data_IF_010051944414
#
_entry.id   IF_010051944414
#
_cell.length_a   1.000
_cell.length_b   1.000
_cell.length_c   1.000
_cell.angle_alpha   90.00
_cell.angle_beta   90.00
_cell.angle_gamma   90.00
#
_symmetry.space_group_name_H-M   'P 1'
#
loop_
_entity.id
_entity.type
_entity.pdbx_description
1 polymer ?
#
# COMPACT_ATOMS: atom_id res chain seq x y z
N UNK A 1 14.87 9.29 -15.48
CA UNK A 1 13.35 9.25 -15.12
C UNK A 1 12.59 9.32 -16.84
N UNK A 2 11.44 8.66 -16.65
CA UNK A 2 10.45 8.98 -17.76
C UNK A 2 10.02 10.20 -17.84
N UNK A 3 9.00 10.31 -18.87
CA UNK A 3 8.72 11.39 -19.15
C UNK A 3 7.20 11.52 -18.20
N UNK A 4 7.31 10.83 -17.87
CA UNK A 4 5.80 10.95 -16.65
C UNK A 4 6.33 11.52 -15.72
N UNK A 5 7.56 11.16 -14.81
CA UNK A 5 8.23 11.12 -13.61
C UNK A 5 8.85 12.57 -13.83
N UNK A 6 9.37 13.11 -14.83
CA UNK A 6 9.43 14.55 -15.06
C UNK A 6 8.57 15.46 -15.13
N UNK A 7 7.19 15.14 -15.63
CA UNK A 7 6.06 15.84 -15.62
C UNK A 7 5.44 16.07 -14.16
N UNK A 8 5.52 14.87 -13.64
CA UNK A 8 5.53 15.03 -12.32
C UNK A 8 6.04 15.70 -11.37
N UNK A 9 7.54 15.50 -11.30
CA UNK A 9 8.16 16.96 -10.03
C UNK A 9 7.81 18.21 -11.00
N UNK A 10 7.51 18.44 -12.00
CA UNK A 10 7.39 20.07 -12.99
C UNK A 10 5.96 20.50 -11.62
N UNK A 11 4.97 19.24 -11.81
CA UNK A 11 3.82 19.84 -11.78
C UNK A 11 3.95 19.75 -9.76
N UNK A 12 4.46 18.98 -9.04
CA UNK A 12 4.38 19.59 -7.65
C UNK A 12 5.61 20.47 -6.93
N UNK A 13 6.37 21.04 -8.13
CA UNK A 13 6.73 22.38 -7.50
C UNK A 13 6.06 23.75 -8.07
N UNK A 14 5.54 23.32 -8.91
CA UNK A 14 4.20 24.68 -9.26
C UNK A 14 3.30 24.55 -8.69
N UNK A 15 2.84 23.43 -8.03
CA UNK A 15 1.42 23.37 -6.87
C UNK A 15 2.26 24.43 -5.36
N UNK A 16 4.15 23.69 -4.79
CA UNK A 16 4.01 24.12 -3.94
C UNK A 16 5.08 25.32 -4.19
N UNK A 17 4.89 25.95 -5.19
CA UNK A 17 5.71 27.73 -5.67
C UNK A 17 3.86 28.80 -5.38
N UNK A 18 2.82 27.54 -5.97
CA UNK A 18 1.86 28.65 -6.20
C UNK A 18 1.17 28.72 -4.52
N UNK A 19 1.65 28.22 -3.79
CA UNK A 19 1.31 27.89 -2.23
C UNK A 19 2.25 28.93 -1.33
N UNK A 20 3.56 29.89 -2.38
CA UNK A 20 4.15 30.33 -1.56
C UNK A 20 5.64 30.04 -1.00
N UNK A 21 5.43 28.81 -1.43
CA UNK A 21 7.15 27.66 -0.95
C UNK A 21 7.94 28.01 -1.88
N UNK A 22 9.34 28.23 -1.54
CA UNK A 22 10.72 28.32 -2.45
C UNK A 22 10.83 26.95 -2.63
N UNK A 23 10.98 26.55 -4.10
CA UNK A 23 11.63 25.18 -4.17
C UNK A 23 13.27 25.32 -5.37
N UNK A 24 14.56 25.04 -4.81
CA UNK A 24 14.86 25.17 -5.62
C UNK A 24 15.65 24.42 -5.67
N UNK A 25 15.12 22.87 -5.56
CA UNK A 25 15.95 22.25 -5.75
C UNK A 25 15.10 20.69 -5.55
N UNK A 26 14.10 20.08 -6.35
CA UNK A 26 13.07 18.99 -6.62
C UNK A 26 13.54 17.49 -6.67
N UNK A 27 14.07 16.86 -5.85
CA UNK A 27 14.67 15.39 -5.20
C UNK A 27 13.85 14.26 -5.91
N UNK A 28 13.89 13.40 -6.82
CA UNK A 28 12.64 12.33 -6.73
C UNK A 28 13.77 11.22 -6.11
N UNK A 29 13.40 11.03 -4.77
CA UNK A 29 13.45 9.83 -3.72
C UNK A 29 13.44 8.84 -3.79
N UNK A 30 11.98 8.50 -4.57
CA UNK A 30 11.60 7.43 -5.03
C UNK A 30 10.81 7.18 -6.14
N UNK A 31 10.65 6.13 -6.63
CA UNK A 31 9.58 6.11 -7.75
C UNK A 31 9.12 4.69 -7.93
N UNK A 32 7.60 4.35 -7.34
CA UNK A 32 7.09 3.25 -7.44
C UNK A 32 5.63 3.34 -7.88
N UNK A 33 4.44 3.14 -6.96
CA UNK A 33 3.61 3.11 -7.34
C UNK A 33 3.17 4.97 -7.28
N UNK A 34 3.48 5.49 -6.48
CA UNK A 34 3.62 7.20 -6.73
C UNK A 34 5.24 7.43 -6.46
N UNK A 35 5.58 8.31 -7.05
CA UNK A 35 6.52 9.29 -6.98
C UNK A 35 7.07 10.19 -6.16
N UNK A 36 7.78 10.05 -4.89
CA UNK A 36 7.92 10.95 -4.14
C UNK A 36 9.27 11.72 -4.12
N UNK A 37 8.73 13.07 -4.12
CA UNK A 37 9.36 14.08 -4.34
C UNK A 37 10.18 14.70 -3.24
N UNK A 38 11.36 15.28 -2.59
CA UNK A 38 11.84 15.88 -1.24
C UNK A 38 11.91 17.44 -2.51
N UNK A 39 11.13 18.60 -1.80
CA UNK A 39 10.73 19.60 -2.51
C UNK A 39 12.24 20.47 -1.41
N UNK A 40 13.33 20.58 -1.96
CA UNK A 40 14.17 21.64 -1.20
C UNK A 40 14.10 22.99 -1.43
N UNK A 41 14.56 23.56 -0.61
CA UNK A 41 15.05 23.11 0.96
C UNK A 41 13.66 23.45 2.09
N UNK A 42 12.88 23.26 1.21
CA UNK A 42 11.60 23.15 2.26
C UNK A 42 11.80 21.63 2.97
N UNK A 43 11.18 21.54 4.07
CA UNK A 43 10.69 19.90 4.72
C UNK A 43 9.72 19.33 4.44
N UNK A 44 9.50 19.54 2.83
CA UNK A 44 8.59 18.67 2.49
C UNK A 44 8.55 18.18 1.00
N UNK A 45 7.33 16.92 1.49
CA UNK A 45 7.41 15.93 0.59
C UNK A 45 6.31 15.84 -0.18
N UNK A 46 6.68 15.67 -1.79
CA UNK A 46 5.37 15.43 -2.43
C UNK A 46 5.14 13.85 -2.80
N UNK A 47 4.36 13.39 -2.87
CA UNK A 47 3.74 12.20 -3.39
C UNK A 47 2.42 12.19 -4.34
N UNK A 48 3.20 12.27 -5.78
CA UNK A 48 2.71 12.42 -7.13
C UNK A 48 1.93 10.83 -7.44
N UNK A 49 0.98 10.72 -7.93
CA UNK A 49 0.33 9.51 -7.91
C UNK A 49 0.84 9.47 -9.61
N UNK A 50 1.54 8.31 -10.24
CA UNK A 50 2.20 8.11 -11.36
C UNK A 50 1.60 6.44 -11.52
N UNK A 51 2.05 5.57 -11.49
CA UNK A 51 1.54 4.44 -11.52
C UNK A 51 0.17 4.01 -11.02
N UNK A 52 0.37 4.45 -10.05
CA UNK A 52 -1.05 4.59 -9.07
C UNK A 52 -2.63 5.45 -10.03
N UNK A 53 -1.82 6.24 -10.42
CA UNK A 53 -2.96 7.04 -11.36
C UNK A 53 -3.58 6.03 -12.64
N UNK A 54 -2.93 5.02 -12.99
CA UNK A 54 -2.95 4.52 -14.30
C UNK A 54 -4.46 3.59 -13.48
N UNK A 55 -4.19 3.17 -12.93
CA UNK A 55 -4.97 1.81 -11.85
C UNK A 55 -6.23 2.19 -11.01
N UNK A 56 -6.23 3.42 -10.15
CA UNK A 56 -6.83 3.97 -9.34
C UNK A 56 -8.00 5.04 -10.09
N UNK A 57 -9.38 5.00 -9.78
CA UNK A 57 -9.76 6.00 -10.60
C UNK A 57 -10.97 5.94 -9.32
N UNK A 58 -11.47 7.78 -9.32
CA UNK A 58 -10.39 8.57 -8.88
C UNK A 58 -9.17 8.85 -8.38
N UNK A 59 -7.97 8.18 -8.48
CA UNK A 59 -6.95 8.27 -7.85
C UNK A 59 -6.70 9.83 -6.41
N UNK A 60 -7.11 10.67 -6.47
CA UNK A 60 -7.87 11.48 -5.39
C UNK A 60 -8.71 10.77 -4.11
N UNK A 61 -9.03 9.96 -4.35
CA UNK A 61 -9.84 9.08 -3.16
C UNK A 61 -8.96 8.19 -2.25
N UNK A 62 -7.80 7.58 -3.02
CA UNK A 62 -6.51 6.81 -2.26
C UNK A 62 -5.91 8.44 -1.60
N UNK A 63 -5.12 8.93 -2.53
CA UNK A 63 -4.36 10.32 -1.45
C UNK A 63 -5.28 11.12 -0.58
N UNK A 64 -6.47 11.14 -1.06
CA UNK A 64 -7.51 11.97 0.59
C UNK A 64 -7.37 11.16 1.30
N UNK A 65 -7.67 9.52 1.39
CA UNK A 65 -7.68 8.90 2.50
C UNK A 65 -6.59 8.60 3.09
N UNK A 66 -5.07 8.39 2.21
CA UNK A 66 -3.95 8.07 2.92
C UNK A 66 -4.08 9.56 3.87
N UNK A 67 -4.01 11.01 3.52
CA UNK A 67 -4.07 12.29 4.14
C UNK A 67 -4.95 12.57 5.73
N UNK A 68 -5.81 11.59 5.37
CA UNK A 68 -7.25 11.93 6.33
C UNK A 68 -6.67 10.85 7.40
N UNK A 69 -6.01 9.53 7.25
CA UNK A 69 -5.62 8.53 8.05
C UNK A 69 -5.14 8.97 8.86
N UNK A 70 -3.59 9.54 7.85
CA UNK A 70 -2.72 9.86 8.99
C UNK A 70 -2.85 10.99 9.70
N UNK A 71 -3.02 12.19 9.55
CA UNK A 71 -4.00 13.05 10.19
C UNK A 71 -4.59 13.41 10.89
N UNK A 72 -5.59 12.09 11.11
CA UNK A 72 -6.37 11.46 12.43
C UNK A 72 -5.04 11.20 13.20
N UNK A 73 -4.36 10.16 13.11
CA UNK A 73 -3.65 9.05 13.81
C UNK A 73 -2.51 10.15 14.29
N UNK A 74 -1.70 11.33 13.58
CA UNK A 74 -1.53 11.86 14.07
C UNK A 74 -2.04 12.58 14.94
N UNK A 75 -3.19 13.31 14.71
CA UNK A 75 -3.86 14.28 16.13
C UNK A 75 -3.75 13.19 17.34
N UNK A 76 -3.82 11.90 17.23
CA UNK A 76 -4.25 10.84 18.56
C UNK A 76 -3.05 10.67 18.74
N UNK A 77 -1.75 11.19 18.32
CA UNK A 77 -0.55 10.45 19.19
C UNK A 77 0.22 9.70 18.58
N UNK A 78 -0.23 8.99 17.65
CA UNK A 78 0.10 7.37 16.91
C UNK A 78 1.81 7.98 16.29
N UNK A 79 2.60 7.04 16.17
CA UNK A 79 4.15 7.54 15.37
C UNK A 79 3.88 7.57 14.24
N UNK A 80 3.15 8.39 13.08
CA UNK A 80 3.42 8.34 11.60
C UNK A 80 3.38 9.41 11.28
N UNK A 81 3.62 9.24 9.79
CA UNK A 81 4.36 10.99 9.21
C UNK A 81 3.67 11.42 8.94
N UNK A 82 3.85 13.31 9.41
CA UNK A 82 2.34 13.81 9.21
C UNK A 82 2.35 13.98 7.98
N UNK A 83 0.81 14.64 7.54
CA UNK A 83 1.07 15.59 6.55
C UNK A 83 1.23 16.63 6.50
N UNK A 84 1.55 17.37 5.86
CA UNK A 84 2.14 18.74 5.52
C UNK A 84 1.03 19.52 6.04
N UNK A 85 2.27 20.85 6.74
CA UNK A 85 1.49 21.89 7.70
C UNK A 85 2.03 23.23 6.67
N UNK A 86 2.77 23.26 5.81
CA UNK A 86 3.37 23.93 4.79
C UNK A 86 1.94 24.48 4.22
N UNK A 87 1.28 23.90 3.65
CA UNK A 87 0.13 24.21 2.85
C UNK A 87 -0.86 22.74 2.92
N UNK A 88 -2.08 23.52 2.45
CA UNK A 88 -3.08 21.88 2.61
C UNK A 88 -2.36 20.75 2.07
N UNK A 89 -2.57 19.20 2.94
CA UNK A 89 -1.72 18.13 2.25
C UNK A 89 -2.63 17.21 1.28
N UNK A 90 -3.94 18.03 0.63
CA UNK A 90 -4.25 17.52 -0.46
C UNK A 90 -5.60 16.82 -0.44
N UNK A 91 -6.08 16.08 -1.45
CA UNK A 91 -5.16 16.06 -2.71
C UNK A 91 -5.11 17.32 -3.33
N UNK A 92 -4.03 17.62 -4.40
CA UNK A 92 -3.81 18.36 -4.91
C UNK A 92 -4.13 17.87 -6.47
N UNK A 93 -4.70 18.94 -7.61
CA UNK A 93 -4.50 18.55 -8.71
C UNK A 93 -3.56 19.58 -9.88
N UNK A 94 -2.61 19.88 -10.72
CA UNK A 94 -2.04 20.40 -11.46
C UNK A 94 -1.64 19.19 -13.00
N UNK A 95 -1.82 20.05 -14.37
CA UNK A 95 -1.60 19.66 -15.31
C UNK A 95 -1.72 18.06 -15.27
N UNK A 96 -2.70 17.42 -14.82
CA UNK A 96 -3.15 16.26 -15.14
C UNK A 96 -2.61 15.20 -14.12
N UNK A 97 -1.73 15.51 -12.95
CA UNK A 97 -1.33 15.05 -12.25
C UNK A 97 -1.93 15.51 -10.93
N UNK A 98 -1.86 14.37 -9.98
CA UNK A 98 -2.47 13.97 -8.67
C UNK A 98 -1.88 13.97 -7.50
N UNK A 99 -1.74 15.08 -6.52
CA UNK A 99 -0.73 14.79 -5.26
C UNK A 99 -1.04 15.22 -3.82
N UNK A 100 -0.63 14.92 -3.24
CA UNK A 100 -0.36 14.80 -1.56
C UNK A 100 1.11 15.07 -1.28
N UNK A 101 0.56 16.13 0.15
CA UNK A 101 2.15 17.21 0.86
C UNK A 101 2.02 16.38 2.12
N UNK A 102 3.33 16.05 2.29
CA UNK A 102 4.16 15.86 3.78
C UNK A 102 5.32 16.22 4.31
N UNK A 103 5.28 15.99 5.44
CA UNK A 103 6.43 16.97 6.19
C UNK A 103 7.58 15.82 5.81
N UNK A 104 8.48 16.88 5.29
CA UNK A 104 9.69 15.98 5.00
C UNK A 104 10.01 15.27 6.83
N UNK A 105 10.46 14.16 6.57
CA UNK A 105 11.22 13.13 7.74
C UNK A 105 12.61 12.85 7.55
N UNK A 106 13.69 12.97 8.26
CA UNK A 106 14.98 12.61 7.75
C UNK A 106 14.76 11.13 8.49
N UNK A 107 15.39 10.02 7.86
CA UNK A 107 15.06 8.74 8.03
C UNK A 107 16.40 8.05 7.33
N UNK A 108 17.06 6.68 8.21
CA UNK A 108 17.42 5.84 8.25
C UNK A 108 17.02 4.61 6.07
N UNK A 109 17.24 4.80 5.71
CA UNK A 109 16.47 4.11 3.68
C UNK A 109 17.20 2.79 4.15
N UNK A 110 18.39 2.44 4.71
CA UNK A 110 18.35 0.72 4.96
C UNK A 110 18.10 0.16 5.78
N UNK A 111 17.77 1.16 7.14
CA UNK A 111 16.77 0.72 8.54
C UNK A 111 15.57 -0.34 8.15
N UNK A 112 15.90 -1.59 8.54
CA UNK A 112 14.73 -2.50 8.40
C UNK A 112 14.06 -3.05 9.82
N UNK A 113 13.05 -2.55 10.41
CA UNK A 113 12.07 -2.80 11.78
C UNK A 113 12.12 -4.32 11.94
N UNK A 114 12.91 -4.77 12.77
CA UNK A 114 12.33 -6.26 13.70
C UNK A 114 10.97 -6.82 13.65
N UNK A 115 10.63 -7.98 13.51
CA UNK A 115 9.08 -7.71 13.57
C UNK A 115 8.77 -8.20 14.96
N UNK A 116 9.47 -8.18 16.03
CA UNK A 116 9.01 -8.76 17.53
C UNK A 116 9.54 -6.33 18.19
N UNK A 117 9.71 -6.02 17.08
CA UNK A 117 9.17 -4.32 17.28
C UNK A 117 8.23 -3.60 16.65
N UNK A 118 7.75 -4.46 15.18
CA UNK A 118 7.18 -4.03 14.39
C UNK A 118 5.47 -4.26 15.12
N UNK A 119 5.27 -5.55 15.82
CA UNK A 119 4.11 -6.70 16.05
C UNK A 119 3.26 -5.47 17.20
N UNK A 120 3.99 -5.07 17.98
CA UNK A 120 3.32 -4.04 19.39
C UNK A 120 2.75 -3.13 18.79
N UNK A 121 3.60 -2.53 18.29
CA UNK A 121 3.16 -0.94 17.13
C UNK A 121 2.23 -1.10 16.48
N UNK A 122 1.99 -2.61 15.50
CA UNK A 122 0.67 -2.49 14.39
C UNK A 122 -0.18 -2.88 15.61
N UNK A 123 -0.54 -3.47 17.02
CA UNK A 123 -1.57 -3.28 17.65
C UNK A 123 -1.76 -2.55 18.36
N UNK A 124 -0.90 -1.37 18.56
CA UNK A 124 -0.86 -0.26 18.89
C UNK A 124 -1.90 0.64 17.85
N UNK A 125 -1.55 0.56 16.72
CA UNK A 125 -1.56 1.45 15.40
C UNK A 125 -3.15 1.16 14.97
N UNK A 126 -3.74 -0.22 15.48
CA UNK A 126 -4.78 -0.85 15.49
C UNK A 126 -6.28 -0.69 16.74
N UNK A 127 -5.64 -0.24 17.62
CA UNK A 127 -6.03 0.09 18.86
C UNK A 127 -6.07 1.88 18.33
N UNK A 128 -5.96 2.25 17.80
CA UNK A 128 -5.92 3.74 17.81
C UNK A 128 -7.39 4.17 16.47
N UNK A 129 -6.79 3.15 15.19
CA UNK A 129 -7.55 3.25 14.04
C UNK A 129 -9.09 2.86 14.72
N UNK A 130 -9.38 2.06 15.76
CA UNK A 130 -10.65 1.81 15.48
C UNK A 130 -11.41 3.16 16.44
N UNK A 131 -11.09 3.91 16.40
CA UNK A 131 -11.94 5.52 16.39
C UNK A 131 -11.85 6.51 15.58
N UNK A 132 -11.21 6.02 14.26
CA UNK A 132 -10.86 6.54 12.67
C UNK A 132 -12.44 6.36 12.36
N UNK A 133 -13.28 7.88 12.10
CA UNK A 133 -14.30 7.89 10.96
C UNK A 133 -14.11 8.72 9.75
N UNK A 134 -14.05 8.59 8.49
CA UNK A 134 -14.16 9.09 7.53
C UNK A 134 -15.11 9.95 7.53
N UNK A 135 -14.24 11.33 7.53
CA UNK A 135 -15.75 12.72 7.35
C UNK A 135 -16.15 12.49 5.64
N UNK A 136 -15.86 12.25 4.94
CA UNK A 136 -15.91 12.63 3.72
C UNK A 136 -17.28 11.13 2.37
N UNK A 137 -17.11 10.15 3.29
CA UNK A 137 -17.46 8.52 3.29
C UNK A 137 -18.61 8.44 2.94
N UNK A 138 -19.60 8.91 3.82
CA UNK A 138 -20.75 8.78 5.22
C UNK A 138 -20.41 7.47 6.17
N UNK A 139 -18.89 7.33 6.53
CA UNK A 139 -18.54 7.24 7.86
C UNK A 139 -17.70 5.75 7.51
N UNK A 140 -18.16 5.10 6.72
CA UNK A 140 -17.20 3.66 6.59
C UNK A 140 -16.31 3.77 5.75
N UNK A 141 -15.43 3.01 5.50
CA UNK A 141 -13.70 2.44 4.68
C UNK A 141 -14.72 1.61 4.11
N UNK A 142 -13.94 1.74 3.01
CA UNK A 142 -14.64 0.13 1.72
C UNK A 142 -14.13 -0.98 1.98
N UNK A 143 -14.45 -1.84 2.33
CA UNK A 143 -14.14 -3.36 3.08
C UNK A 143 -13.15 -4.10 1.91
N UNK A 144 -11.58 -4.02 2.32
CA UNK A 144 -11.04 -5.15 2.12
C UNK A 144 -10.53 -4.78 0.28
N UNK A 145 -10.60 -3.10 0.12
CA UNK A 145 -10.52 -2.37 -1.02
C UNK A 145 -9.69 -3.28 -1.74
N UNK A 146 -8.81 -4.22 -1.12
CA UNK A 146 -7.82 -4.61 -2.25
C UNK A 146 -8.36 -5.84 -3.32
N UNK A 147 -9.38 -6.22 -2.77
CA UNK A 147 -9.95 -7.14 -4.17
C UNK A 147 -10.53 -6.53 -5.09
N UNK A 148 -11.37 -5.44 -5.37
CA UNK A 148 -11.70 -4.99 -6.18
C UNK A 148 -10.32 -3.64 -7.05
N UNK A 149 -9.25 -3.94 -6.35
CA UNK A 149 -7.89 -3.38 -7.19
C UNK A 149 -7.92 -4.84 -7.91
N UNK A 150 -7.30 -5.80 -7.04
CA UNK A 150 -7.30 -7.04 -8.05
C UNK A 150 -7.95 -7.35 -9.16
N UNK A 151 -9.49 -6.85 -9.06
CA UNK A 151 -9.74 -7.06 -10.57
C UNK A 151 -9.91 -6.05 -11.49
N UNK A 152 -9.72 -4.65 -11.05
CA UNK A 152 -9.27 -3.73 -11.87
C UNK A 152 -7.85 -3.78 -12.41
N UNK A 153 -6.91 -4.58 -11.98
CA UNK A 153 -5.23 -4.68 -12.42
C UNK A 153 -5.48 -6.49 -13.52
N UNK A 154 -6.41 -7.26 -12.91
CA UNK A 154 -6.28 -8.06 -14.06
C UNK A 154 -6.82 -8.01 -15.29
N UNK A 155 -7.81 -7.02 -15.37
CA UNK A 155 -8.57 -6.59 -16.41
C UNK A 155 -7.83 -5.36 -17.42
N UNK A 156 -6.90 -4.87 -16.38
CA UNK A 156 -5.88 -3.90 -17.48
C UNK A 156 -4.58 -5.17 -17.87
N UNK A 157 -4.12 -5.66 -17.11
CA UNK A 157 -3.35 -6.82 -17.72
C UNK A 157 -3.75 -7.80 -18.82
N UNK A 158 -5.09 -7.98 -18.74
CA UNK A 158 -5.89 -8.45 -20.19
C UNK A 158 -5.55 -7.65 -21.06
N UNK A 159 -6.33 -6.28 -21.08
CA UNK A 159 -6.63 -5.71 -21.96
C UNK A 159 -4.81 -4.81 -22.87
N UNK A 160 -3.45 -5.09 -22.02
CA UNK A 160 -2.48 -5.26 -22.26
C UNK A 160 -1.82 -6.93 -22.97
N UNK A 161 -2.37 -7.62 -23.02
CA UNK A 161 -2.30 -8.86 -23.50
C UNK A 161 -1.07 -9.66 -22.42
N UNK A 162 -0.05 -8.72 -21.35
CA UNK A 162 0.33 -9.27 -20.40
C UNK A 162 0.83 -10.78 -20.25
N UNK A 163 -0.56 -11.43 -20.12
CA UNK A 163 -0.72 -12.74 -19.22
C UNK A 163 -1.26 -13.65 -20.60
N UNK A 164 -1.17 -14.84 -20.36
CA UNK A 164 -1.73 -15.42 -21.29
C UNK A 164 -3.12 -15.89 -20.81
N UNK A 165 -3.94 -16.60 -21.46
CA UNK A 165 -4.92 -16.51 -21.31
C UNK A 165 -5.36 -17.58 -20.23
N UNK A 166 -4.65 -18.83 -19.63
CA UNK A 166 -4.73 -19.92 -19.05
C UNK A 166 -3.89 -19.43 -17.62
N UNK A 167 -2.77 -18.52 -17.28
CA UNK A 167 -2.39 -17.54 -16.40
C UNK A 167 -3.66 -16.33 -15.74
N UNK A 168 -4.56 -15.75 -16.66
CA UNK A 168 -5.22 -14.97 -16.42
C UNK A 168 -6.34 -15.30 -15.69
N UNK A 169 -6.89 -16.29 -16.03
CA UNK A 169 -8.02 -17.74 -15.53
C UNK A 169 -7.59 -17.94 -14.27
N UNK A 170 -6.42 -18.91 -14.34
CA UNK A 170 -6.14 -19.35 -12.63
C UNK A 170 -5.76 -17.84 -11.68
N UNK A 171 -5.42 -16.88 -11.93
CA UNK A 171 -5.18 -15.82 -11.12
C UNK A 171 -6.80 -15.05 -10.94
N UNK A 172 -7.42 -15.38 -11.77
CA UNK A 172 -9.32 -14.66 -11.52
C UNK A 172 -10.14 -15.90 -10.71
N UNK A 173 -9.68 -17.09 -11.01
CA UNK A 173 -10.35 -18.08 -10.39
C UNK A 173 -10.27 -17.67 -8.53
N UNK A 174 -8.60 -18.04 -8.89
CA UNK A 174 -8.09 -17.86 -7.02
C UNK A 174 -7.98 -16.76 -6.19
N UNK A 175 -8.44 -15.34 -7.00
CA UNK A 175 -8.99 -14.29 -6.58
C UNK A 175 -10.47 -14.35 -6.19
N UNK A 176 -11.29 -14.88 -6.82
CA UNK A 176 -12.64 -14.92 -6.96
C UNK A 176 -12.70 -15.86 -5.44
N UNK A 177 -12.34 -16.79 -5.16
CA UNK A 177 -12.15 -18.05 -4.26
C UNK A 177 -11.87 -17.33 -2.92
N UNK A 178 -10.92 -16.43 -2.82
CA UNK A 178 -10.21 -15.97 -1.88
C UNK A 178 -11.10 -14.70 -1.43
N UNK A 179 -11.43 -13.41 -2.49
CA UNK A 179 -11.96 -12.78 -2.08
C UNK A 179 -13.54 -13.31 -1.51
N UNK A 180 -14.48 -13.75 -2.04
CA UNK A 180 -15.53 -14.49 -1.13
C UNK A 180 -15.24 -14.84 0.04
N UNK A 181 -14.47 -15.69 0.04
CA UNK A 181 -14.00 -16.41 1.64
C UNK A 181 -13.77 -15.39 2.87
N UNK A 182 -12.87 -14.18 2.33
CA UNK A 182 -12.45 -12.92 3.02
C UNK A 182 -13.15 -12.12 3.37
N UNK A 183 -14.16 -11.26 2.36
CA UNK A 183 -14.96 -10.60 2.52
C UNK A 183 -16.52 -10.94 3.29
N UNK A 184 -16.77 -12.03 3.36
CA UNK A 184 -18.05 -12.54 4.09
C UNK A 184 -18.11 -13.71 5.33
N UNK A 185 -16.69 -13.76 5.62
CA UNK A 185 -16.17 -15.16 6.95
C UNK A 185 -16.99 -14.12 8.17
N UNK A 186 -17.80 -13.22 8.44
CA UNK A 186 -18.40 -13.49 9.65
C UNK A 186 -17.09 -12.41 10.62
N UNK A 187 -15.97 -12.33 10.27
CA UNK A 187 -14.90 -11.65 10.85
C UNK A 187 -15.12 -10.24 11.63
N UNK A 188 -14.65 -9.56 12.85
CA UNK A 188 -14.38 -8.69 13.41
C UNK A 188 -13.80 -7.91 11.78
N UNK A 189 -14.74 -6.40 11.84
CA UNK A 189 -14.16 -5.49 10.92
C UNK A 189 -13.77 -4.44 11.52
N UNK A 190 -12.67 -3.58 11.40
CA UNK A 190 -12.32 -2.42 11.98
C UNK A 190 -11.75 -1.64 10.82
N UNK A 191 -11.09 -0.41 11.10
CA UNK A 191 -10.15 0.30 10.18
C UNK A 191 -9.11 -0.10 10.44
N UNK A 192 -8.35 -0.55 9.40
CA UNK A 192 -6.74 -1.16 9.54
C UNK A 192 -6.03 -0.38 8.40
N UNK A 193 -4.69 -0.99 8.50
CA UNK A 193 -3.98 0.30 7.52
C UNK A 193 -4.08 -0.52 6.21
N UNK A 194 -4.52 -1.67 5.95
CA UNK A 194 -4.70 -2.30 4.48
C UNK A 194 -3.27 -2.64 4.20
N UNK A 195 -1.68 -2.16 4.17
CA UNK A 195 -0.80 -2.71 3.49
C UNK A 195 0.64 -2.21 4.72
N UNK A 196 0.24 -2.77 5.99
CA UNK A 196 0.98 -2.88 7.15
C UNK A 196 2.02 -3.83 7.62
N UNK A 197 3.13 -3.51 5.75
CA UNK A 197 4.40 -4.14 5.79
C UNK A 197 5.98 -3.65 6.28
N UNK A 198 6.58 -4.20 6.74
CA UNK A 198 8.09 -3.25 7.26
C UNK A 198 8.57 -2.47 6.52
N UNK A 199 8.57 -2.26 4.83
CA UNK A 199 8.66 -0.74 4.34
C UNK A 199 7.97 -0.03 4.94
N UNK A 200 6.78 0.02 5.29
CA UNK A 200 6.00 1.14 5.25
C UNK A 200 6.26 1.68 6.88
N UNK A 201 7.54 1.12 7.70
CA UNK A 201 8.34 2.06 9.09
C UNK A 201 9.59 2.75 8.67
N UNK A 202 9.33 3.92 8.66
CA UNK A 202 10.66 4.75 8.50
C UNK A 202 11.62 4.88 9.85
N UNK A 203 12.76 4.85 9.69
CA UNK A 203 13.84 4.90 10.90
C UNK A 203 14.35 6.56 11.22
N UNK A 204 13.52 6.61 12.51
CA UNK A 204 14.17 8.07 12.12
C UNK A 204 14.53 8.38 13.52
N UNK A 205 15.60 8.95 14.10
CA UNK A 205 16.17 9.80 15.71
C UNK A 205 15.15 9.56 16.76
N UNK A 206 13.66 9.78 16.72
CA UNK A 206 12.88 9.69 17.53
C UNK A 206 12.43 8.19 17.77
N UNK A 207 13.00 7.21 16.90
CA UNK A 207 11.70 5.79 16.69
C UNK A 207 11.20 5.57 14.73
N UNK A 208 10.31 4.88 14.97
CA UNK A 208 9.94 4.22 13.66
C UNK A 208 8.84 5.12 13.65
N UNK A 209 8.05 5.48 12.63
CA UNK A 209 6.89 5.95 12.09
C UNK A 209 6.28 4.93 10.81
N UNK A 210 5.08 5.33 11.27
CA UNK A 210 4.34 4.62 9.73
C UNK A 210 4.02 5.71 8.75
N UNK A 211 4.02 5.08 7.35
CA UNK A 211 3.47 5.89 6.80
C UNK A 211 2.52 5.02 5.42
N UNK A 212 2.18 5.61 4.66
CA UNK A 212 1.42 4.85 3.19
C UNK A 212 -0.11 4.07 3.79
N UNK A 213 -0.52 5.05 3.99
CA UNK A 213 -2.52 4.61 4.48
C UNK A 213 -3.16 4.76 3.28
N UNK A 214 -2.48 4.87 1.94
CA UNK A 214 -3.54 4.96 0.64
C UNK A 214 -4.42 3.60 0.78
N UNK A 215 -4.14 2.86 1.30
CA UNK A 215 -4.64 1.25 1.15
C UNK A 215 -5.31 1.05 2.05
N UNK A 216 -5.54 1.91 3.46
CA UNK A 216 -6.74 1.87 4.18
C UNK A 216 -7.70 1.70 4.02
N UNK A 217 -8.40 0.81 4.56
CA UNK A 217 -9.83 -0.14 4.68
C UNK A 217 -10.01 -0.47 5.71
N UNK A 218 -11.47 -0.93 6.05
CA UNK A 218 -12.51 -1.79 7.05
C UNK A 218 -11.71 -2.96 6.60
N UNK A 219 -11.14 -3.80 7.37
CA UNK A 219 -11.31 -5.23 7.31
C UNK A 219 -11.17 -5.95 9.09
N UNK A 220 -10.53 -7.05 8.51
CA UNK A 220 -10.09 -7.77 10.19
C UNK A 220 -8.54 -7.77 10.25
N UNK A 221 -7.52 -7.33 11.60
CA UNK A 221 -6.70 -6.99 12.23
C UNK A 221 -5.74 -8.26 11.33
N UNK A 222 -5.91 -9.45 11.02
CA UNK A 222 -5.27 -10.63 10.38
C UNK A 222 -4.76 -10.80 8.92
N UNK A 223 -5.70 -9.36 8.26
CA UNK A 223 -5.27 -8.53 7.40
C UNK A 223 -3.35 -8.12 7.09
N UNK A 224 -3.60 -7.05 7.90
CA UNK A 224 -2.40 -6.41 8.28
C UNK A 224 -0.99 -6.99 8.91
N UNK A 225 -1.51 -8.27 9.86
CA UNK A 225 -0.79 -9.00 10.77
C UNK A 225 -0.37 -9.68 9.39
N UNK A 226 -1.00 -9.93 8.26
CA UNK A 226 -0.33 -11.20 7.24
C UNK A 226 0.46 -10.42 6.52
N UNK A 227 0.59 -8.47 6.08
CA UNK A 227 1.18 -7.53 5.68
C UNK A 227 2.67 -7.86 6.51
N UNK A 228 2.57 -7.72 7.51
CA UNK A 228 3.40 -7.64 8.24
C UNK A 228 4.21 -9.11 8.51
N UNK A 229 4.14 -10.08 8.40
CA UNK A 229 4.94 -11.50 8.97
C UNK A 229 5.24 -12.06 7.60
N UNK A 230 4.56 -11.64 6.36
CA UNK A 230 4.61 -12.53 5.04
C UNK A 230 6.43 -12.50 4.68
N UNK A 231 7.08 -11.33 5.01
CA UNK A 231 8.15 -11.09 4.42
C UNK A 231 9.46 -11.23 5.24
N UNK A 232 9.01 -11.68 6.75
CA UNK A 232 10.17 -11.67 8.14
C UNK A 232 10.94 -12.78 7.58
N UNK A 233 12.11 -12.30 7.81
CA UNK A 233 12.94 -12.78 8.01
C UNK A 233 13.07 -14.47 8.75
N UNK A 234 12.78 -14.06 9.93
CA UNK A 234 13.13 -15.19 11.08
C UNK A 234 12.04 -16.54 10.70
N UNK A 235 10.94 -15.97 9.77
CA UNK A 235 9.63 -16.84 9.09
C UNK A 235 8.36 -16.65 9.60
N UNK A 236 7.02 -16.68 8.84
CA UNK A 236 6.23 -16.71 9.47
C UNK A 236 5.85 -16.58 10.94
N UNK A 237 5.92 -17.81 10.88
CA UNK A 237 5.55 -18.53 12.15
C UNK A 237 6.16 -18.01 13.89
N UNK A 238 7.37 -17.67 13.70
CA UNK A 238 8.32 -16.97 14.58
C UNK A 238 7.86 -15.34 15.05
N UNK A 239 7.92 -14.79 13.17
CA UNK A 239 7.05 -13.37 13.47
C UNK A 239 5.41 -13.00 13.53
N UNK A 240 4.44 -14.03 13.76
CA UNK A 240 3.25 -14.00 14.85
C UNK A 240 3.18 -13.85 15.97
N UNK A 241 4.31 -14.77 16.74
CA UNK A 241 4.84 -14.28 17.80
C UNK A 241 4.74 -12.96 18.68
N UNK A 242 5.12 -11.95 17.49
CA UNK A 242 5.48 -10.84 17.65
C UNK A 242 4.35 -10.16 18.02
N UNK A 243 2.73 -10.16 17.30
CA UNK A 243 1.68 -9.62 17.53
C UNK A 243 0.69 -9.93 18.61
N UNK A 244 0.39 -9.04 19.69
CA UNK A 244 -0.11 -9.38 20.85
C UNK A 244 -1.59 -9.49 20.11
N UNK A 245 -2.15 -10.67 20.74
CA UNK A 245 -3.32 -11.36 20.03
C UNK A 245 -3.36 -11.78 18.92
N UNK A 246 -2.53 -11.95 18.13
CA UNK A 246 -2.04 -12.91 16.85
C UNK A 246 -3.26 -13.96 16.72
N UNK A 247 -3.83 -14.31 15.29
CA UNK A 247 -4.58 -15.04 14.83
C UNK A 247 -3.70 -16.37 14.46
N UNK A 248 -4.83 -17.22 14.92
CA UNK A 248 -4.16 -18.85 14.94
C UNK A 248 -3.52 -18.98 13.14
N UNK A 249 -2.68 -20.25 13.11
CA UNK A 249 -2.58 -19.67 11.71
C UNK A 249 -3.88 -20.60 10.53
N UNK A 250 -4.16 -21.04 11.47
CA UNK A 250 -5.55 -21.71 10.39
C UNK A 250 -6.07 -20.01 9.94
N UNK A 251 -6.52 -19.12 10.35
CA UNK A 251 -7.39 -18.07 10.84
C UNK A 251 -6.68 -16.91 9.67
N UNK A 252 -4.49 -16.96 9.90
CA UNK A 252 -3.65 -15.93 8.96
C UNK A 252 -3.76 -16.97 7.54
N UNK A 253 -4.10 -18.38 7.46
CA UNK A 253 -3.85 -18.83 6.09
C UNK A 253 -4.31 -18.36 4.62
N UNK A 254 -5.43 -18.01 5.07
CA UNK A 254 -6.68 -17.21 4.00
C UNK A 254 -5.85 -16.35 3.35
N UNK A 255 -5.05 -15.47 3.88
CA UNK A 255 -4.94 -13.43 4.41
C UNK A 255 -3.72 -13.78 3.67
N UNK A 256 -2.56 -14.85 4.10
CA UNK A 256 -1.60 -14.91 3.05
C UNK A 256 -1.25 -15.23 2.11
N UNK A 257 -2.44 -15.96 1.90
CA UNK A 257 -2.53 -16.54 0.38
C UNK A 257 -2.91 -15.35 -0.84
N UNK A 258 -3.32 -14.15 0.07
CA UNK A 258 -4.62 -13.42 -0.78
C UNK A 258 -3.28 -12.38 -1.01
N UNK A 259 -2.77 -12.06 0.31
CA UNK A 259 -1.00 -11.16 -0.49
C UNK A 259 -0.35 -11.59 -0.98
N UNK A 260 -0.12 -13.00 -1.07
CA UNK A 260 0.79 -13.66 -1.98
C UNK A 260 0.36 -13.38 -3.68
N UNK A 261 -1.34 -13.52 -3.85
CA UNK A 261 -1.90 -13.07 -5.42
C UNK A 261 -1.75 -12.07 -5.79
N UNK A 262 -2.15 -11.16 -4.45
CA UNK A 262 -1.58 -9.67 -4.75
C UNK A 262 -0.21 -9.35 -5.34
N UNK A 263 0.56 -10.03 -4.96
CA UNK A 263 1.81 -9.63 -4.73
C UNK A 263 2.46 -10.17 -6.24
N UNK A 264 2.29 -10.93 -6.33
CA UNK A 264 2.38 -11.55 -7.88
C UNK A 264 1.21 -10.99 -9.45
N UNK A 265 0.53 -10.31 -8.96
CA UNK A 265 -0.69 -9.42 -9.94
C UNK A 265 0.21 -8.50 -10.06
N UNK A 266 0.34 -7.76 -9.12
CA UNK A 266 1.38 -6.44 -8.45
C UNK A 266 2.75 -5.98 -9.51
N UNK A 267 3.63 -7.24 -9.51
CA UNK A 267 4.70 -7.28 -9.82
C UNK A 267 4.24 -7.26 -11.68
N UNK A 268 3.46 -7.81 -12.21
CA UNK A 268 2.86 -7.98 -13.45
C UNK A 268 2.89 -6.81 -14.13
N UNK A 269 1.67 -5.98 -13.02
CA UNK A 269 1.55 -4.41 -13.56
C UNK A 269 2.86 -3.50 -13.35
N UNK A 270 3.78 -3.68 -12.60
CA UNK A 270 5.52 -3.04 -12.27
C UNK A 270 6.09 -3.63 -13.69
N UNK A 271 6.19 -4.49 -14.43
CA UNK A 271 6.58 -5.03 -15.54
C UNK A 271 6.09 -4.30 -16.84
N UNK A 272 4.91 -3.88 -16.90
CA UNK A 272 4.40 -3.00 -17.77
C UNK A 272 4.49 -1.42 -17.82
N UNK A 273 5.25 -0.79 -16.61
CA UNK A 273 5.77 0.19 -16.19
C UNK A 273 7.48 0.13 -16.65
N UNK A 274 7.97 -0.90 -16.13
CA UNK A 274 9.16 -0.82 -15.72
C UNK A 274 9.30 -2.39 -16.86
N UNK A 275 9.52 -2.12 -18.46
CA UNK A 275 10.07 -3.74 -18.44
C UNK A 275 10.96 -4.27 -18.23
N UNK A 276 11.99 -3.79 -17.62
CA UNK A 276 13.04 -4.70 -16.56
C UNK A 276 13.31 -5.53 -16.54
N UNK A 277 11.91 -5.32 -15.97
CA UNK A 277 11.62 -6.27 -14.20
C UNK A 277 10.52 -7.37 -14.67
N UNK A 278 10.56 -7.54 -16.08
CA UNK A 278 9.55 -8.85 -16.47
C UNK A 278 10.15 -10.13 -16.64
N UNK A 279 11.09 -10.46 -16.41
CA UNK A 279 11.78 -11.70 -16.17
C UNK A 279 11.66 -12.14 -14.41
N UNK A 280 11.89 -11.38 -13.53
CA UNK A 280 11.48 -11.40 -12.47
C UNK A 280 9.88 -11.48 -11.98
N UNK A 281 8.78 -10.80 -12.62
CA UNK A 281 7.63 -10.85 -12.71
C UNK A 281 7.46 -12.11 -12.96
N UNK A 282 7.39 -12.77 -14.24
CA UNK A 282 7.43 -13.98 -15.11
C UNK A 282 7.80 -15.05 -13.99
N UNK A 283 9.05 -14.99 -13.41
CA UNK A 283 9.55 -15.97 -12.42
C UNK A 283 8.81 -15.82 -11.14
N UNK A 284 8.15 -15.37 -10.41
CA UNK A 284 7.43 -14.87 -9.59
C UNK A 284 5.69 -15.96 -9.73
N UNK A 285 5.51 -15.29 -11.01
CA UNK A 285 4.30 -15.95 -11.39
C UNK A 285 4.28 -17.82 -11.55
N UNK A 286 5.30 -17.94 -12.14
CA UNK A 286 5.38 -19.36 -11.58
C UNK A 286 5.69 -20.34 -10.53
N UNK A 287 6.26 -19.16 -10.09
CA UNK A 287 6.95 -20.06 -8.53
C UNK A 287 5.69 -20.26 -7.91
N UNK A 288 4.56 -18.81 -7.14
CA UNK A 288 3.16 -19.22 -7.28
C UNK A 288 2.05 -20.33 -7.80
N UNK A 289 2.64 -20.45 -9.63
CA UNK A 289 1.62 -21.35 -9.63
C UNK A 289 1.70 -22.84 -9.52
N UNK A 290 3.38 -23.08 -9.00
CA UNK A 290 4.06 -24.47 -8.57
C UNK A 290 3.35 -24.53 -7.31
N UNK A 291 3.40 -23.46 -6.23
CA UNK A 291 2.71 -24.27 -5.16
C UNK A 291 1.17 -24.06 -4.77
N UNK A 292 0.48 -23.53 -6.34
CA UNK A 292 -0.71 -23.74 -5.85
C UNK A 292 -1.29 -25.65 -5.60
N UNK A 293 -2.45 -25.57 -5.30
CA UNK A 293 -2.64 -26.86 -5.19
C UNK A 293 -3.59 -27.57 -7.14
N UNK A 294 -2.51 -28.63 -7.36
CA UNK A 294 -3.15 -29.16 -8.47
C UNK A 294 -4.46 -29.26 -9.06
N UNK A 295 -5.33 -28.45 -9.80
CA UNK A 295 -7.05 -28.59 -9.94
C UNK A 295 -7.61 -29.77 -9.75
N UNK A 296 -6.97 -31.10 -9.47
CA UNK A 296 -7.70 -32.42 -9.12
C UNK A 296 -7.79 -32.58 -8.38
N UNK A 297 -7.90 -31.83 -6.72
CA UNK A 297 -8.09 -32.10 -5.56
C UNK A 297 -9.36 -32.33 -4.54
N UNK A 298 -10.15 -31.60 -5.45
CA UNK A 298 -11.49 -30.79 -4.71
C UNK A 298 -12.65 -31.72 -5.22
N UNK A 299 -12.66 -33.04 -5.27
CA UNK A 299 -13.80 -33.75 -5.68
C UNK A 299 -13.74 -35.22 -5.40
N UNK A 300 -14.21 -35.39 -4.19
CA UNK A 300 -14.43 -36.34 -3.07
C UNK A 300 -15.46 -35.76 -1.61
#
# INVERSE_FOLDING_TARGET
MDALSIGAVRAAEQVAQAHGITVSNAEAVADGSNLLIHLKPAPLLARVATTSALLRRPVSAWLGRDVSVAGYLYAQGAPVVPPSDLLAPGPHQYDGYTMSFWQWVEHDREAMIATAEAGPMLRDLHETLRGYQPADSGGELPLLEIFNEITRWLKFLEGRRALSGGELIQLRETHWRLAETLRYGGRAIQPIHGDANRKNLLKTEKGWLWTDFEDACGGPTAWDVACLVRTAPEGIEAALTSYPGAPTWDELLPYLRARELEAVVYWQLQAERFPEQRPEAHARLREWQRRQPHSGAFGQ
#
